data_IF_775866050103
#
_entry.id   IF_775866050103
#
_cell.length_a   1.000
_cell.length_b   1.000
_cell.length_c   1.000
_cell.angle_alpha   90.00
_cell.angle_beta   90.00
_cell.angle_gamma   90.00
#
_symmetry.space_group_name_H-M   'P 1'
#
loop_
_entity.id
_entity.type
_entity.pdbx_description
1 polymer ?
#
# COMPACT_ATOMS: atom_id res chain seq x y z
N UNK A 1 -17.14 -11.02 -11.06
CA UNK A 1 -16.14 -9.82 -9.88
C UNK A 1 -16.80 -9.03 -9.58
N UNK A 2 -16.42 -8.85 -8.39
CA UNK A 2 -16.78 -7.63 -7.76
C UNK A 2 -16.26 -6.54 -7.78
N UNK A 3 -16.64 -4.76 -7.82
CA UNK A 3 -15.61 -4.21 -7.66
C UNK A 3 -13.96 -4.00 -7.28
N UNK A 4 -14.12 -4.85 -6.10
CA UNK A 4 -13.22 -5.07 -5.67
C UNK A 4 -11.94 -5.96 -6.04
N UNK A 5 -12.53 -7.36 -6.70
CA UNK A 5 -11.84 -7.74 -7.36
C UNK A 5 -10.95 -7.05 -8.35
N UNK A 6 -11.45 -6.65 -9.32
CA UNK A 6 -10.80 -5.85 -9.76
C UNK A 6 -9.93 -4.51 -9.75
N UNK A 7 -10.32 -3.63 -8.42
CA UNK A 7 -9.18 -3.13 -7.78
C UNK A 7 -7.65 -4.16 -7.57
N UNK A 8 -7.99 -5.05 -6.77
CA UNK A 8 -6.65 -5.55 -6.27
C UNK A 8 -6.39 -6.34 -7.64
N UNK A 9 -6.60 -6.95 -8.70
CA UNK A 9 -5.89 -7.22 -9.26
C UNK A 9 -5.51 -6.26 -10.46
N UNK A 10 -5.70 -5.18 -10.08
CA UNK A 10 -4.71 -4.13 -10.74
C UNK A 10 -3.76 -3.24 -10.10
N UNK A 11 -4.04 -3.50 -8.84
CA UNK A 11 -2.87 -3.18 -7.67
C UNK A 11 -2.04 -4.03 -8.31
N UNK A 12 -1.86 -6.10 -7.94
CA UNK A 12 -1.08 -6.83 -7.67
C UNK A 12 -0.48 -7.09 -9.40
N UNK A 13 -0.92 -6.69 -10.46
CA UNK A 13 -0.42 -6.02 -11.77
C UNK A 13 -0.02 -4.93 -11.73
N UNK A 14 -0.35 -4.02 -11.04
CA UNK A 14 0.71 -3.36 -11.20
C UNK A 14 2.12 -3.40 -9.98
N UNK A 15 2.09 -3.90 -9.10
CA UNK A 15 3.05 -4.72 -8.09
C UNK A 15 4.10 -5.72 -8.27
N UNK A 16 3.36 -6.82 -9.21
CA UNK A 16 4.16 -7.14 -10.11
C UNK A 16 5.11 -7.18 -11.14
N UNK A 17 4.83 -5.63 -11.94
CA UNK A 17 5.88 -4.84 -12.59
C UNK A 17 6.90 -4.66 -12.06
N UNK A 18 6.99 -4.69 -10.61
CA UNK A 18 8.43 -3.74 -10.05
C UNK A 18 8.89 -4.92 -9.03
N UNK A 19 8.67 -5.94 -8.85
CA UNK A 19 8.82 -7.29 -8.26
C UNK A 19 10.58 -7.27 -8.25
N UNK A 20 11.05 -7.63 -7.09
CA UNK A 20 12.41 -7.70 -7.31
C UNK A 20 12.92 -9.46 -7.91
N UNK A 21 11.82 -10.32 -7.32
CA UNK A 21 11.99 -11.55 -7.80
C UNK A 21 11.05 -12.15 -7.50
N UNK A 22 10.87 -13.35 -8.14
CA UNK A 22 9.42 -14.70 -7.97
C UNK A 22 8.83 -14.84 -6.69
N UNK A 23 9.34 -14.86 -5.28
CA UNK A 23 8.62 -14.60 -3.81
C UNK A 23 7.66 -13.13 -4.44
N UNK A 24 8.62 -11.86 -4.67
CA UNK A 24 7.85 -10.51 -4.53
C UNK A 24 6.54 -10.88 -5.45
N UNK A 25 6.78 -11.10 -7.17
CA UNK A 25 6.19 -10.98 -8.30
C UNK A 25 4.30 -12.36 -7.64
N UNK A 26 4.99 -13.32 -7.16
CA UNK A 26 4.04 -14.44 -7.06
C UNK A 26 2.89 -14.58 -5.25
N UNK A 27 3.65 -14.34 -4.67
CA UNK A 27 3.71 -14.41 -2.99
C UNK A 27 3.52 -12.84 -2.63
N UNK A 28 4.39 -11.99 -2.62
CA UNK A 28 4.22 -10.60 -2.10
C UNK A 28 3.05 -10.09 -2.65
N UNK A 29 3.31 -9.93 -3.92
CA UNK A 29 2.51 -8.91 -4.71
C UNK A 29 0.90 -9.04 -4.30
N UNK A 30 0.75 -10.24 -4.70
CA UNK A 30 -1.19 -10.85 -4.13
C UNK A 30 -1.49 -10.74 -3.04
N UNK A 31 -0.56 -10.97 -2.12
CA UNK A 31 -0.89 -10.65 0.10
C UNK A 31 -1.33 -9.06 -0.13
N UNK A 32 -0.06 -8.17 -0.72
CA UNK A 32 -0.36 -7.04 -0.58
C UNK A 32 -1.58 -6.02 -1.05
N UNK A 33 -1.99 -6.95 -2.47
CA UNK A 33 -3.04 -6.40 -3.13
C UNK A 33 -4.27 -6.45 -2.49
N UNK A 34 -4.21 -8.07 -1.84
CA UNK A 34 -5.68 -8.13 -1.09
C UNK A 34 -5.54 -7.04 0.01
N UNK A 35 -4.58 -7.02 0.88
CA UNK A 35 -4.40 -6.75 2.15
C UNK A 35 -4.69 -4.74 1.97
N UNK A 36 -4.50 -4.38 0.51
CA UNK A 36 -4.97 -2.79 0.73
C UNK A 36 -6.21 -2.82 0.60
N UNK A 37 -7.08 -3.59 0.13
CA UNK A 37 -8.62 -3.56 0.05
C UNK A 37 -9.06 -3.26 1.40
N UNK A 38 -8.30 -3.70 2.57
CA UNK A 38 -8.60 -3.87 4.07
C UNK A 38 -9.19 -2.19 4.56
N UNK A 39 -9.60 -2.19 5.43
CA UNK A 39 -9.85 -0.95 5.91
C UNK A 39 -8.90 0.10 6.53
N UNK A 40 -7.81 -0.85 7.29
CA UNK A 40 -7.16 -0.36 8.22
C UNK A 40 -6.06 0.52 7.29
N UNK A 41 -4.80 0.59 8.08
CA UNK A 41 -3.25 1.16 7.64
C UNK A 41 -2.91 -0.24 6.50
N UNK A 42 -2.24 0.34 5.89
CA UNK A 42 -1.59 -1.23 4.77
C UNK A 42 -0.47 -1.88 5.45
N UNK A 43 -0.19 -1.37 6.71
CA UNK A 43 0.85 -1.86 7.99
C UNK A 43 0.19 -2.45 8.73
N UNK A 44 -0.82 -2.61 8.99
CA UNK A 44 -1.03 -2.72 9.84
C UNK A 44 -2.12 -3.72 9.81
N UNK A 45 -2.75 -3.83 8.51
CA UNK A 45 -3.48 -4.92 7.99
C UNK A 45 -2.43 -6.17 7.74
N UNK A 46 -1.24 -5.92 7.25
CA UNK A 46 0.07 -6.89 7.31
C UNK A 46 0.43 -7.24 8.93
N UNK A 47 0.12 -6.30 9.49
CA UNK A 47 0.46 -6.97 10.63
C UNK A 47 2.14 -6.36 11.32
N UNK A 48 2.30 -5.02 10.56
CA UNK A 48 3.71 -4.48 10.73
C UNK A 48 3.54 -3.42 12.09
N UNK A 49 4.59 -3.42 12.72
CA UNK A 49 4.22 -2.66 13.79
C UNK A 49 4.25 -0.77 13.53
N UNK A 50 5.09 -0.49 12.59
CA UNK A 50 5.60 0.71 12.02
C UNK A 50 5.22 1.14 10.82
N UNK A 51 5.30 1.99 10.11
CA UNK A 51 5.53 2.51 8.61
C UNK A 51 6.66 2.38 8.28
N UNK A 52 7.68 2.47 8.97
CA UNK A 52 9.18 2.26 8.78
C UNK A 52 9.39 0.61 8.44
N UNK A 53 8.71 -0.09 9.72
CA UNK A 53 9.08 -1.81 9.04
C UNK A 53 8.19 -2.50 7.52
N UNK A 54 7.15 -1.53 7.62
CA UNK A 54 6.54 -1.64 6.17
C UNK A 54 7.46 -1.24 5.06
N UNK A 55 8.07 0.38 5.31
CA UNK A 55 9.13 0.84 4.57
C UNK A 55 10.15 0.09 3.99
N UNK A 56 10.69 -0.89 5.21
CA UNK A 56 11.58 -1.29 4.77
C UNK A 56 11.76 -3.09 4.76
N UNK A 57 10.33 -3.39 3.86
CA UNK A 57 9.49 -4.63 3.82
C UNK A 57 9.61 -4.68 2.05
N UNK A 58 8.67 -3.30 1.89
CA UNK A 58 8.34 -2.62 0.47
C UNK A 58 9.90 -2.65 -0.24
N UNK A 59 11.01 -2.24 0.66
CA UNK A 59 12.08 -1.44 -0.33
C UNK A 59 13.15 -3.01 -0.51
N UNK A 60 13.02 -4.12 0.31
CA UNK A 60 13.38 -5.46 -0.02
C UNK A 60 12.84 -6.22 -0.56
N UNK A 61 11.01 -6.33 -1.52
CA UNK A 61 10.92 -6.71 -2.20
C UNK A 61 10.51 -6.13 -3.59
N UNK A 62 10.31 -4.68 -2.99
CA UNK A 62 9.62 -3.67 -4.24
C UNK A 62 10.96 -2.50 -4.35
N UNK A 63 12.64 -2.78 -4.53
CA UNK A 63 13.38 -1.63 -4.48
C UNK A 63 12.93 -0.60 -5.22
N UNK A 64 12.87 -0.59 -6.44
CA UNK A 64 12.25 0.46 -7.07
C UNK A 64 10.94 1.49 -7.00
N UNK A 65 10.08 0.71 -6.73
CA UNK A 65 9.16 1.46 -5.81
C UNK A 65 9.00 2.12 -4.64
N UNK A 66 10.14 1.28 -4.02
CA UNK A 66 10.34 2.44 -2.38
C UNK A 66 11.47 3.44 -2.92
N UNK A 67 12.17 3.14 -4.13
CA UNK A 67 12.73 4.94 -4.56
C UNK A 67 11.65 6.04 -5.28
N UNK A 68 10.64 5.04 -5.72
CA UNK A 68 10.14 6.41 -6.19
C UNK A 68 8.93 6.96 -5.10
N UNK A 69 8.74 6.13 -4.29
CA UNK A 69 7.70 6.76 -3.38
C UNK A 69 7.81 7.89 -2.54
N UNK A 70 7.28 9.05 -2.57
CA UNK A 70 7.46 10.15 -1.72
C UNK A 70 7.68 9.77 -0.39
N UNK A 71 8.49 10.72 0.17
CA UNK A 71 8.76 9.99 1.93
C UNK A 71 7.53 10.59 2.91
N UNK A 72 7.04 11.13 2.02
CA UNK A 72 5.29 12.42 3.37
C UNK A 72 4.00 10.94 2.62
N UNK A 73 3.99 9.84 1.81
CA UNK A 73 2.99 9.52 0.87
C UNK A 73 2.96 8.21 1.77
N UNK A 74 1.34 7.79 2.05
CA UNK A 74 1.64 6.09 3.15
C UNK A 74 1.45 5.49 1.96
N UNK A 75 1.49 4.32 1.87
CA UNK A 75 2.32 3.62 1.04
C UNK A 75 1.21 2.81 0.13
N UNK A 76 -0.98 2.67 0.89
CA UNK A 76 -1.79 1.97 0.62
C UNK A 76 -2.22 3.41 -0.63
N UNK A 77 -2.10 5.12 -0.60
CA UNK A 77 -2.23 6.10 -1.11
C UNK A 77 -1.26 5.94 -2.54
N UNK A 78 0.16 5.40 -2.04
CA UNK A 78 0.72 5.45 -3.65
C UNK A 78 0.29 4.83 -4.55
N UNK A 79 0.28 3.62 -3.85
CA UNK A 79 -0.30 2.45 -5.01
C UNK A 79 -1.46 2.27 -5.86
N UNK A 80 -2.55 3.03 -4.92
CA UNK A 80 -3.73 3.26 -5.83
C UNK A 80 -3.56 4.75 -6.60
N UNK A 81 -2.96 5.62 -5.67
CA UNK A 81 -2.50 6.88 -6.94
C UNK A 81 -1.48 6.36 -8.59
N UNK A 82 -0.90 5.60 -8.10
CA UNK A 82 -0.19 4.85 -9.20
C UNK A 82 -0.98 3.97 -10.62
N UNK A 83 -2.19 3.78 -9.72
CA UNK A 83 -3.37 2.88 -11.14
C UNK A 83 -4.33 4.00 -11.03
N UNK A 84 -4.50 5.23 -10.69
CA UNK A 84 -5.02 6.28 -11.19
C UNK A 84 -6.67 5.92 -10.58
N UNK A 85 -6.55 5.48 -9.45
CA UNK A 85 -7.62 4.85 -8.69
C UNK A 85 -7.91 5.27 -7.27
N UNK A 86 -8.78 5.18 -6.39
CA UNK A 86 -9.02 5.61 -5.02
C UNK A 86 -9.19 4.39 -4.20
N UNK A 87 -8.19 4.42 -2.82
CA UNK A 87 -8.77 3.15 -2.15
C UNK A 87 -10.02 2.97 -1.86
N UNK A 88 -10.87 1.62 -1.87
CA UNK A 88 -12.07 1.49 -1.49
C UNK A 88 -12.22 2.40 0.11
N UNK A 89 -11.50 1.68 0.80
CA UNK A 89 -11.62 2.29 2.30
C UNK A 89 -11.43 4.01 2.67
N UNK A 90 -10.95 4.56 1.65
CA UNK A 90 -10.59 5.73 1.62
C UNK A 90 -11.98 6.44 1.41
N UNK A 91 -13.02 6.16 0.45
CA UNK A 91 -14.52 6.54 -0.20
C UNK A 91 -15.55 6.54 1.16
N UNK A 92 -14.98 5.86 2.03
CA UNK A 92 -15.79 5.66 3.45
C UNK A 92 -15.29 6.35 5.03
N UNK A 93 -13.76 6.75 4.88
CA UNK A 93 -12.87 7.20 5.82
C UNK A 93 -13.38 8.92 6.17
N UNK A 94 -14.16 9.08 6.56
CA UNK A 94 -14.69 10.55 7.15
C UNK A 94 -13.28 11.35 7.82
N UNK A 95 -12.10 10.57 7.52
CA UNK A 95 -11.05 11.23 7.79
C UNK A 95 -9.87 11.62 7.02
N UNK A 96 -10.59 11.94 6.10
CA UNK A 96 -9.75 12.75 4.68
C UNK A 96 -8.71 13.83 5.13
N UNK A 97 -9.36 14.70 6.29
CA UNK A 97 -9.04 15.64 6.49
C UNK A 97 -7.36 15.28 7.97
N UNK A 98 -7.66 14.15 8.31
CA UNK A 98 -6.43 13.31 9.41
C UNK A 98 -5.62 12.29 8.53
N UNK A 99 -5.99 12.33 7.18
CA UNK A 99 -4.53 11.75 6.52
C UNK A 99 -3.34 12.25 6.50
N UNK A 100 -3.83 13.63 6.85
CA UNK A 100 -2.44 14.45 7.31
C UNK A 100 -1.92 13.86 8.93
N UNK A 101 -2.29 13.93 9.10
CA UNK A 101 -3.09 13.75 11.24
C UNK A 101 -1.90 12.32 11.19
N UNK A 102 -2.33 11.42 10.55
CA UNK A 102 -1.34 10.30 10.49
C UNK A 102 -0.10 10.35 10.52
N UNK A 103 0.20 10.94 8.89
CA UNK A 103 1.60 11.40 8.86
C UNK A 103 2.24 12.31 9.82
N UNK A 104 2.20 12.85 10.78
CA UNK A 104 2.62 13.57 11.77
C UNK A 104 2.46 12.72 12.92
N UNK A 105 1.37 12.24 13.28
CA UNK A 105 1.51 11.17 15.14
C UNK A 105 2.48 10.09 14.83
N UNK A 106 2.42 9.55 13.55
CA UNK A 106 3.42 8.47 13.20
C UNK A 106 4.64 8.82 12.96
N UNK A 107 5.25 10.06 12.70
CA UNK A 107 6.23 10.94 12.56
C UNK A 107 7.59 10.95 14.00
N UNK A 108 6.59 10.77 14.84
CA UNK A 108 6.75 11.17 16.73
C UNK A 108 7.32 9.60 17.35
N UNK A 109 7.32 8.37 17.05
CA UNK A 109 7.24 7.57 17.33
C UNK A 109 8.54 6.62 16.79
#
# INVERSE_FOLDING_TARGET
MSELDILAREIEGYLKKYAADDEARYVIAPLIAKKSLEMNHLYQDLGFKSRVQMGAYMAQHFPRLAELKPKDKLWKKFLYDAIGKVAPACATCNDQEHCFTCIIAEASA
#
